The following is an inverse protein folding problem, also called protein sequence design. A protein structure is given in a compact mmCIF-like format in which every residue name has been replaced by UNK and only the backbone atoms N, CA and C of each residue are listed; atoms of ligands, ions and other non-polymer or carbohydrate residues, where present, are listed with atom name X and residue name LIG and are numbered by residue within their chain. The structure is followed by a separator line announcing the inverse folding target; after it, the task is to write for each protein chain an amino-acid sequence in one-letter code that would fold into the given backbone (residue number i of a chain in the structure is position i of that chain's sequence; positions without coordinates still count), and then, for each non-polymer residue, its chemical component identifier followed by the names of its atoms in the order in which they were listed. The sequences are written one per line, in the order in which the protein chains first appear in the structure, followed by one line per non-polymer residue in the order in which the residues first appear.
data_IF_419747297715
#
_entry.id   IF_419747297715
#
_cell.length_a   1.000
_cell.length_b   1.000
_cell.length_c   1.000
_cell.angle_alpha   90.00
_cell.angle_beta   90.00
_cell.angle_gamma   90.00
#
_symmetry.space_group_name_H-M   'P 1'
#
loop_
_entity.id
_entity.type
_entity.pdbx_description
1 polymer ?
#
# COMPACT_ATOMS: atom_id res chain seq x y z
N UNK A 1 -14.13 22.82 -0.88
CA UNK A 1 -12.83 23.42 -0.78
C UNK A 1 -11.94 22.00 -0.87
N UNK A 2 -11.35 22.01 -2.04
CA UNK A 2 -10.41 20.78 -2.59
C UNK A 2 -9.21 21.09 -2.13
N UNK A 3 -8.59 20.51 -0.68
CA UNK A 3 -7.54 20.27 -0.41
C UNK A 3 -6.54 19.70 -1.47
N UNK A 4 -5.58 20.24 -2.25
CA UNK A 4 -4.03 19.41 -2.60
C UNK A 4 -3.89 18.55 -1.06
N UNK A 5 -3.66 17.63 -1.84
CA UNK A 5 -3.14 16.40 -1.18
C UNK A 5 -1.33 17.12 -0.74
N UNK A 6 -1.11 16.46 0.03
CA UNK A 6 0.83 16.64 0.19
C UNK A 6 1.47 15.36 -0.71
N UNK A 7 2.45 15.58 -1.18
CA UNK A 7 3.25 14.71 -2.21
C UNK A 7 3.80 13.77 -1.43
N UNK A 8 4.18 12.29 -1.11
CA UNK A 8 5.36 11.77 -1.47
C UNK A 8 6.49 12.06 -0.97
N UNK A 9 6.75 12.08 0.29
CA UNK A 9 8.31 13.16 0.88
C UNK A 9 8.96 11.76 1.17
N UNK A 10 10.14 11.34 0.01
CA UNK A 10 10.69 10.09 -0.09
C UNK A 10 12.53 10.81 1.23
N UNK A 11 11.80 10.22 2.72
CA UNK A 11 13.07 10.16 3.66
C UNK A 11 14.14 8.52 3.25
N UNK A 12 15.35 9.09 2.93
CA UNK A 12 16.29 8.37 2.91
C UNK A 12 16.73 8.21 4.24
N UNK A 13 16.51 7.15 4.75
CA UNK A 13 16.23 6.68 6.12
C UNK A 13 18.10 6.07 6.07
N UNK A 14 19.19 6.23 6.73
CA UNK A 14 20.13 5.46 6.91
C UNK A 14 19.78 4.74 7.86
N UNK A 15 19.47 3.75 8.03
CA UNK A 15 19.27 2.60 9.05
C UNK A 15 20.50 1.96 9.08
N UNK A 16 21.39 1.69 10.47
CA UNK A 16 22.80 0.83 10.52
C UNK A 16 22.52 -0.44 10.41
N UNK A 17 22.66 -0.81 8.89
CA UNK A 17 23.20 -2.38 9.22
C UNK A 17 22.74 -3.41 9.62
N UNK A 18 22.34 -4.48 8.37
CA UNK A 18 23.16 -6.10 8.90
C UNK A 18 22.95 -6.14 6.49
N UNK A 19 24.49 -6.85 6.53
CA UNK A 19 25.30 -7.05 5.12
C UNK A 19 24.14 -6.43 3.98
N UNK A 20 24.77 -5.90 3.24
CA UNK A 20 24.38 -5.88 1.49
C UNK A 20 23.15 -5.56 0.43
N UNK A 21 22.17 -4.64 1.34
CA UNK A 21 21.61 -3.58 0.58
C UNK A 21 20.73 -2.83 1.01
N UNK A 22 20.56 -1.41 0.41
CA UNK A 22 20.26 -0.42 1.08
C UNK A 22 18.53 -0.72 0.66
N UNK A 23 17.79 -0.55 2.15
CA UNK A 23 16.23 -0.28 2.24
C UNK A 23 16.33 0.72 1.72
N UNK A 24 14.97 0.76 1.25
CA UNK A 24 14.16 2.14 0.39
C UNK A 24 13.03 2.06 1.75
N UNK A 25 13.59 3.42 2.40
CA UNK A 25 12.16 3.58 3.52
C UNK A 25 11.41 4.58 2.68
N UNK A 26 10.19 4.09 3.03
CA UNK A 26 8.72 5.70 2.05
C UNK A 26 7.93 6.07 3.36
N UNK A 27 7.45 7.43 3.72
CA UNK A 27 6.70 7.79 4.60
C UNK A 27 5.70 8.40 3.91
N UNK A 28 4.34 7.66 4.50
CA UNK A 28 3.14 8.55 3.72
C UNK A 28 2.46 8.61 5.05
N UNK A 29 2.55 10.09 5.26
CA UNK A 29 1.29 10.99 6.11
C UNK A 29 -0.26 10.64 5.58
N UNK A 30 -0.94 10.92 6.64
CA UNK A 30 -3.14 10.91 6.08
C UNK A 30 -3.02 11.44 4.65
N UNK A 31 -3.43 9.79 4.44
CA UNK A 31 -4.20 10.19 2.85
C UNK A 31 -3.16 10.63 2.04
N UNK A 32 -1.92 10.41 1.75
CA UNK A 32 -1.10 10.60 1.01
C UNK A 32 -0.86 8.67 0.72
N UNK A 33 -0.86 8.72 -0.92
CA UNK A 33 -0.46 7.56 -1.55
C UNK A 33 -1.39 7.59 -2.74
N UNK A 34 -1.28 6.28 -3.97
CA UNK A 34 -1.87 6.47 -4.68
C UNK A 34 -3.41 5.91 -4.27
N UNK A 35 -4.49 6.85 -4.70
CA UNK A 35 -5.93 6.89 -5.06
C UNK A 35 -6.38 5.50 -5.78
N UNK A 36 -7.98 5.19 -5.39
CA UNK A 36 -8.11 3.97 -6.05
C UNK A 36 -9.31 4.36 -5.47
N UNK A 37 -10.97 5.06 -6.63
CA UNK A 37 -12.34 5.25 -6.29
C UNK A 37 -12.60 4.19 -6.63
N UNK A 38 -13.54 3.57 -6.07
CA UNK A 38 -14.37 2.24 -5.91
C UNK A 38 -16.21 2.86 -6.25
N UNK A 39 -16.50 3.81 -7.20
CA UNK A 39 -17.50 4.27 -7.55
C UNK A 39 -17.66 4.97 -5.94
N UNK A 40 -19.52 4.65 -5.74
CA UNK A 40 -19.90 5.48 -4.31
C UNK A 40 -19.20 4.40 -3.06
N UNK A 41 -18.62 3.47 -3.26
CA UNK A 41 -18.68 2.36 -2.79
C UNK A 41 -17.66 2.51 -1.11
N UNK A 42 -16.70 2.80 -2.15
CA UNK A 42 -15.48 3.38 -1.23
C UNK A 42 -14.30 4.52 -1.85
N UNK A 43 -13.55 4.86 -1.23
CA UNK A 43 -12.33 5.60 -1.62
C UNK A 43 -10.80 4.76 -1.04
N UNK A 44 -10.19 4.19 -1.80
CA UNK A 44 -8.79 3.43 -1.07
C UNK A 44 -7.50 4.21 -1.27
N UNK A 45 -6.69 4.67 -0.37
CA UNK A 45 -5.27 5.07 -0.33
C UNK A 45 -4.77 3.96 0.02
N UNK A 46 -3.70 3.60 -1.10
CA UNK A 46 -2.98 2.56 -1.13
C UNK A 46 -1.31 3.15 -0.34
N UNK A 47 -0.77 2.89 0.49
CA UNK A 47 -0.19 3.21 1.71
C UNK A 47 1.57 2.18 1.17
N UNK A 48 0.90 1.43 0.85
CA UNK A 48 2.20 -0.04 0.22
C UNK A 48 1.50 -0.36 -0.83
N UNK A 49 2.47 -0.76 -2.04
CA UNK A 49 1.83 -1.77 -3.33
C UNK A 49 3.00 -3.05 -2.65
N UNK A 50 2.93 -3.81 -3.84
CA UNK A 50 3.84 -5.44 -3.55
C UNK A 50 4.82 -4.77 -4.18
N UNK A 51 4.86 -3.69 -5.09
CA UNK A 51 6.45 -3.96 -5.61
C UNK A 51 7.60 -2.69 -4.69
N UNK A 52 6.96 -2.07 -3.77
CA UNK A 52 7.48 -1.62 -2.84
C UNK A 52 8.05 -2.30 -1.45
N UNK A 53 7.29 -3.64 -1.68
CA UNK A 53 7.40 -4.79 -0.59
C UNK A 53 7.73 -6.07 -0.98
N UNK A 54 8.35 -6.05 -2.20
CA UNK A 54 9.10 -7.42 -2.95
C UNK A 54 7.72 -8.44 -3.28
N UNK A 55 6.65 -8.16 -3.06
CA UNK A 55 5.32 -8.82 -3.74
C UNK A 55 4.66 -9.34 -2.35
N UNK A 56 5.68 -8.98 -0.90
CA UNK A 56 4.97 -9.58 0.05
C UNK A 56 3.74 -9.31 0.51
N UNK A 57 3.01 -7.51 0.90
CA UNK A 57 2.35 -6.93 1.29
C UNK A 57 1.73 -5.99 0.30
N UNK A 58 0.73 -5.63 0.38
CA UNK A 58 0.45 -3.94 0.58
C UNK A 58 -0.39 -3.28 1.82
N UNK A 59 -0.47 -2.00 1.92
CA UNK A 59 -1.18 -1.56 3.08
C UNK A 59 -2.01 -0.35 2.31
N UNK A 60 -2.96 -0.23 2.76
CA UNK A 60 -4.05 1.32 1.87
C UNK A 60 -5.16 1.25 3.61
N UNK A 61 -5.44 2.84 3.10
CA UNK A 61 -6.25 3.25 3.84
C UNK A 61 -7.75 3.07 3.20
N UNK A 62 -9.16 2.73 3.78
CA UNK A 62 -9.90 2.55 3.07
C UNK A 62 -11.46 2.65 3.76
N UNK A 63 -11.80 4.60 3.29
CA UNK A 63 -13.04 4.91 3.88
C UNK A 63 -14.35 4.34 3.04
N UNK A 64 -15.03 3.95 4.36
CA UNK A 64 -16.32 3.37 3.38
C UNK A 64 -17.32 4.03 3.80
N UNK A 65 -18.23 4.93 2.98
CA UNK A 65 -19.27 5.31 3.66
C UNK A 65 -20.56 5.09 4.59
N UNK A 66 -21.20 5.06 4.77
CA UNK A 66 -22.36 4.83 5.86
C UNK A 66 -23.36 4.33 4.68
N UNK A 67 -23.98 3.36 5.59
CA UNK A 67 -25.02 2.51 4.87
C UNK A 67 -24.71 1.39 3.32
N UNK A 68 -23.27 1.62 3.18
CA UNK A 68 -22.29 1.05 2.03
C UNK A 68 -22.69 -0.99 2.44
N UNK A 69 -22.98 -1.48 1.45
CA UNK A 69 -23.43 -2.90 2.10
C UNK A 69 -22.20 -3.94 1.87
N UNK A 70 -21.07 -3.22 1.88
CA UNK A 70 -19.40 -3.98 1.42
C UNK A 70 -19.55 -4.20 -0.35
N UNK A 71 -18.63 -5.10 0.02
CA UNK A 71 -18.23 -5.88 -0.86
C UNK A 71 -18.77 -7.15 -1.49
N UNK A 72 -19.60 -7.50 -2.42
CA UNK A 72 -20.79 -8.97 -2.34
C UNK A 72 -19.81 -10.09 -1.95
N UNK A 73 -20.03 -11.18 -1.36
CA UNK A 73 -19.74 -12.42 -0.82
C UNK A 73 -18.44 -12.67 -2.03
N UNK A 74 -17.20 -12.76 -1.44
CA UNK A 74 -16.03 -13.24 -2.45
C UNK A 74 -15.02 -14.04 -1.97
N UNK A 75 -14.02 -14.51 -2.35
CA UNK A 75 -12.67 -15.11 -2.38
C UNK A 75 -11.64 -15.02 -2.85
N UNK A 76 -10.85 -14.46 -2.02
CA UNK A 76 -9.23 -14.53 -2.61
C UNK A 76 -8.18 -15.50 -2.59
N UNK A 77 -8.34 -15.77 -3.63
CA UNK A 77 -7.39 -17.08 -4.04
C UNK A 77 -5.86 -16.70 -4.22
N UNK A 78 -4.97 -16.68 -3.21
CA UNK A 78 -3.66 -16.54 -4.02
C UNK A 78 -3.44 -15.60 -3.18
N UNK A 79 -4.59 -14.77 -2.17
CA UNK A 79 -3.83 -13.37 -1.39
C UNK A 79 -2.82 -13.74 -0.27
N UNK A 80 -2.85 -14.94 0.31
CA UNK A 80 -1.94 -15.50 1.17
C UNK A 80 -0.76 -16.05 0.80
N UNK A 81 -0.56 -16.45 -0.44
CA UNK A 81 0.29 -16.98 -1.40
C UNK A 81 1.49 -16.09 -1.35
N UNK A 82 2.27 -16.95 -0.71
CA UNK A 82 3.57 -16.13 -0.77
C UNK A 82 4.42 -16.11 -2.20
N UNK A 83 4.49 -14.98 -2.61
CA UNK A 83 5.19 -15.11 -4.14
C UNK A 83 6.56 -16.22 -3.70
N UNK A 84 6.84 -16.84 -4.06
CA UNK A 84 8.32 -17.55 -4.71
C UNK A 84 9.90 -16.42 -3.87
N UNK A 85 10.48 -16.59 -3.42
CA UNK A 85 11.34 -15.31 -3.30
C UNK A 85 12.46 -15.72 -4.14
N UNK A 86 12.65 -14.50 -4.95
CA UNK A 86 13.53 -14.00 -6.38
C UNK A 86 15.30 -14.57 -5.91
N UNK A 87 15.23 -15.47 -4.62
CA UNK A 87 16.51 -15.38 -4.00
C UNK A 87 17.01 -16.13 -5.35
N UNK A 88 17.82 -16.38 -6.62
CA UNK A 88 18.34 -16.79 -7.23
C UNK A 88 18.98 -17.99 -7.12
N UNK A 89 19.31 -19.51 -7.44
CA UNK A 89 20.45 -20.35 -7.45
C UNK A 89 21.29 -19.98 -7.98
#
# INVERSE_FOLDING_TARGET
MTGMAPSATEVSGSGTEDAGGRCRVIVRGPWEGRRIALGDAAEVVLKAVGAETGGTLSAYECVVPPATGGPPLHLHRGWERRSPSSRGR
#
